data_IF_506019922735
#
_entry.id   IF_506019922735
#
_cell.length_a   1.000
_cell.length_b   1.000
_cell.length_c   1.000
_cell.angle_alpha   90.00
_cell.angle_beta   90.00
_cell.angle_gamma   90.00
#
_symmetry.space_group_name_H-M   'P 1'
#
loop_
_entity.id
_entity.type
_entity.pdbx_description
1 polymer ?
#
# COMPACT_ATOMS: atom_id res chain seq x y z
N UNK A 1 -17.82 -10.64 0.68
CA UNK A 1 -17.24 -10.23 2.14
C UNK A 1 -16.18 -9.47 2.26
N UNK A 2 -15.37 -9.64 1.81
CA UNK A 2 -14.17 -8.58 2.05
C UNK A 2 -14.24 -7.31 1.76
N UNK A 3 -15.20 -6.91 0.76
CA UNK A 3 -15.59 -5.42 0.79
C UNK A 3 -16.37 -4.73 1.60
N UNK A 4 -17.09 -5.63 2.67
CA UNK A 4 -17.43 -4.80 3.74
C UNK A 4 -16.85 -4.60 4.75
N UNK A 5 -16.02 -5.86 5.02
CA UNK A 5 -15.12 -5.73 6.15
C UNK A 5 -14.31 -4.78 6.25
N UNK A 6 -13.60 -4.42 4.73
CA UNK A 6 -12.98 -3.05 4.38
C UNK A 6 -13.42 -2.02 4.40
N UNK A 7 -14.86 -1.82 4.29
CA UNK A 7 -15.60 -0.41 4.30
C UNK A 7 -15.62 -0.27 5.50
N UNK A 8 -15.96 -1.29 6.45
CA UNK A 8 -16.54 -0.96 7.70
C UNK A 8 -15.15 -0.87 8.62
N UNK A 9 -14.01 -1.74 8.42
CA UNK A 9 -12.66 -1.20 9.20
C UNK A 9 -12.56 0.49 9.22
N UNK A 10 -12.10 0.59 7.20
CA UNK A 10 -11.90 1.75 7.03
C UNK A 10 -12.64 2.78 7.52
N UNK A 11 -13.98 3.20 7.51
CA UNK A 11 -14.93 3.73 7.69
C UNK A 11 -15.32 3.82 9.04
N UNK A 12 -14.99 3.22 10.09
CA UNK A 12 -15.76 3.13 11.75
C UNK A 12 -14.51 3.49 12.38
N UNK A 13 -13.08 3.10 11.93
CA UNK A 13 -11.79 2.90 12.71
C UNK A 13 -10.68 3.68 11.62
N UNK A 14 -10.55 3.02 10.73
CA UNK A 14 -9.16 3.97 10.29
C UNK A 14 -9.43 5.67 9.80
N UNK A 15 -10.50 5.67 9.46
CA UNK A 15 -10.68 7.47 8.73
C UNK A 15 -11.04 8.32 10.16
N UNK A 16 -11.48 8.20 11.22
CA UNK A 16 -11.72 8.75 12.04
C UNK A 16 -10.29 8.66 13.09
N UNK A 17 -9.59 8.15 13.37
CA UNK A 17 -8.54 8.20 13.82
C UNK A 17 -7.30 8.77 12.91
N UNK A 18 -7.55 8.64 11.44
CA UNK A 18 -6.42 9.02 10.46
C UNK A 18 -6.61 10.93 10.54
N UNK A 19 -8.03 11.27 10.80
CA UNK A 19 -8.29 12.72 10.57
C UNK A 19 -8.53 13.30 11.48
N UNK A 20 -8.78 12.74 12.84
CA UNK A 20 -9.83 13.37 14.08
C UNK A 20 -8.35 13.09 14.96
N UNK A 21 -8.04 12.11 15.23
CA UNK A 21 -6.42 11.75 16.07
C UNK A 21 -5.00 12.44 15.90
N UNK A 22 -4.94 11.86 14.69
CA UNK A 22 -3.44 12.11 13.69
C UNK A 22 -3.45 13.59 13.19
N UNK A 23 -4.69 14.00 12.77
CA UNK A 23 -4.53 15.40 12.39
C UNK A 23 -4.02 15.85 11.03
N UNK A 24 -4.67 15.17 10.21
CA UNK A 24 -3.54 14.52 9.02
C UNK A 24 -3.40 16.10 8.34
N UNK A 25 -2.57 17.05 7.73
CA UNK A 25 -2.16 17.32 6.59
C UNK A 25 -2.12 17.11 5.34
N UNK A 26 -3.04 17.21 4.66
CA UNK A 26 -2.88 16.69 3.19
C UNK A 26 -2.84 17.66 1.96
N UNK A 27 -1.58 17.69 1.35
CA UNK A 27 -1.32 18.41 0.31
C UNK A 27 -1.59 17.53 -1.16
N UNK A 28 -2.18 18.09 -2.35
CA UNK A 28 -2.19 17.51 -3.33
C UNK A 28 -2.70 16.22 -3.35
N UNK A 29 -3.97 16.60 -2.83
CA UNK A 29 -5.26 14.69 -2.49
C UNK A 29 -6.14 15.04 -4.05
N UNK A 30 -5.88 15.89 -4.48
CA UNK A 30 -6.75 15.93 -5.86
C UNK A 30 -5.67 15.12 -7.22
N UNK A 31 -4.65 14.85 -6.59
CA UNK A 31 -3.47 14.33 -7.95
C UNK A 31 -3.41 12.69 -7.37
N UNK A 32 -4.49 12.50 -6.73
CA UNK A 32 -4.42 10.77 -6.32
C UNK A 32 -5.38 10.46 -7.27
N UNK A 33 -4.73 9.10 -8.32
CA UNK A 33 -5.64 8.07 -9.08
C UNK A 33 -7.55 7.97 -8.58
N UNK A 34 -8.04 8.00 -8.46
CA UNK A 34 -10.11 7.29 -8.28
C UNK A 34 -9.88 6.29 -8.95
N UNK A 35 -9.57 5.59 -10.04
CA UNK A 35 -9.56 4.78 -10.81
C UNK A 35 -8.05 4.08 -11.42
N UNK A 36 -7.73 2.65 -11.14
CA UNK A 36 -6.61 2.50 -12.25
C UNK A 36 -6.90 2.29 -13.29
N UNK A 37 -5.98 1.59 -13.82
CA UNK A 37 -4.51 0.95 -13.29
C UNK A 37 -3.56 1.92 -12.74
N UNK A 38 -3.41 2.13 -11.62
CA UNK A 38 -2.21 3.47 -11.07
C UNK A 38 -1.56 2.68 -10.06
N UNK A 39 -0.22 3.00 -9.90
CA UNK A 39 0.81 3.19 -8.99
C UNK A 39 0.94 4.42 -7.81
N UNK A 40 0.57 3.96 -6.62
CA UNK A 40 1.15 5.20 -5.64
C UNK A 40 2.51 4.29 -5.32
N UNK A 41 3.38 5.23 -5.27
CA UNK A 41 4.89 4.88 -4.95
C UNK A 41 4.84 5.93 -3.69
N UNK A 42 5.42 5.39 -2.46
CA UNK A 42 5.56 6.32 -1.12
C UNK A 42 6.45 5.93 -0.41
N UNK A 43 7.14 6.61 0.08
CA UNK A 43 8.40 6.17 1.60
C UNK A 43 7.94 5.40 2.55
N UNK A 44 8.50 4.53 3.07
CA UNK A 44 8.15 3.86 3.96
C UNK A 44 9.30 4.11 5.09
N UNK A 45 7.91 4.37 6.57
CA UNK A 45 8.50 4.96 7.62
C UNK A 45 7.75 4.26 9.24
N UNK A 46 6.57 3.93 8.41
CA UNK A 46 5.62 3.46 10.04
C UNK A 46 4.56 2.46 9.42
N UNK A 47 4.31 1.32 10.27
CA UNK A 47 3.54 0.81 10.52
C UNK A 47 1.96 1.36 9.60
N UNK A 48 1.75 2.85 10.20
CA UNK A 48 0.53 3.16 9.95
C UNK A 48 0.53 4.03 8.54
N UNK A 49 1.38 3.58 7.89
CA UNK A 49 1.33 4.47 6.36
C UNK A 49 0.55 3.72 5.21
N UNK A 50 0.57 2.52 5.12
CA UNK A 50 -0.62 1.66 4.35
C UNK A 50 -2.08 2.26 4.58
N UNK A 51 -2.41 2.25 6.48
CA UNK A 51 -3.50 2.52 6.87
C UNK A 51 -3.73 3.73 6.02
N UNK A 52 -3.43 5.13 6.61
CA UNK A 52 -3.02 6.49 6.35
C UNK A 52 -3.37 6.48 4.69
N UNK A 53 -2.52 5.86 3.80
CA UNK A 53 -2.46 6.01 2.10
C UNK A 53 -3.71 5.68 1.71
N UNK A 54 -4.39 4.45 2.40
CA UNK A 54 -5.72 3.70 2.37
C UNK A 54 -6.86 5.15 2.39
N UNK A 55 -6.64 5.20 3.88
CA UNK A 55 -7.55 6.17 4.49
C UNK A 55 -7.91 7.78 3.44
N UNK A 56 -7.02 7.98 2.20
CA UNK A 56 -7.45 9.22 1.43
C UNK A 56 -8.49 8.81 0.47
N UNK A 57 -8.66 7.24 0.01
CA UNK A 57 -9.23 7.39 -0.91
C UNK A 57 -10.83 7.31 -0.07
N UNK A 58 -12.38 7.47 -0.87
CA UNK A 58 -13.71 7.41 -0.90
C UNK A 58 -13.67 6.15 -0.74
N UNK A 59 -14.72 5.10 0.41
CA UNK A 59 -14.94 3.98 0.53
C UNK A 59 -15.67 3.01 -0.63
N UNK A 60 -15.73 3.67 -1.01
CA UNK A 60 -16.97 3.51 -2.47
C UNK A 60 -15.61 2.84 -3.47
N UNK A 61 -14.86 3.60 -3.20
CA UNK A 61 -13.01 3.30 -3.72
C UNK A 61 -12.02 2.39 -3.32
N UNK A 62 -12.26 2.40 -1.98
CA UNK A 62 -11.18 1.67 -1.05
C UNK A 62 -10.74 0.02 -1.55
N UNK A 63 -11.89 -0.40 -1.75
CA UNK A 63 -11.78 -2.05 -2.20
C UNK A 63 -10.96 -2.59 -3.66
N UNK A 64 -10.68 -1.33 -4.54
CA UNK A 64 -9.90 -1.06 -5.91
C UNK A 64 -8.34 -0.56 -5.35
N UNK A 65 -7.87 -0.56 -3.84
CA UNK A 65 -6.62 0.38 -3.44
C UNK A 65 -5.85 -1.20 -2.88
N UNK A 66 -4.93 -1.56 -3.61
CA UNK A 66 -4.40 -2.57 -2.73
C UNK A 66 -2.75 -2.83 -2.51
N UNK A 67 -2.51 -3.11 -1.37
CA UNK A 67 -0.73 -2.58 -1.01
C UNK A 67 -0.59 -4.01 -1.24
N UNK A 68 0.77 -3.64 -1.74
CA UNK A 68 2.03 -4.61 -2.04
C UNK A 68 2.87 -4.77 -0.27
N UNK A 69 2.81 -5.93 0.19
CA UNK A 69 3.28 -6.10 1.24
C UNK A 69 4.47 -7.73 1.39
N UNK A 70 5.03 -7.61 2.17
CA UNK A 70 6.00 -8.96 2.03
C UNK A 70 5.38 -10.24 2.87
N UNK A 71 5.52 -11.22 2.21
CA UNK A 71 4.71 -12.48 2.53
C UNK A 71 5.37 -12.80 3.17
N UNK A 72 6.72 -12.86 3.42
CA UNK A 72 7.19 -13.52 5.11
C UNK A 72 6.04 -13.42 6.11
N UNK A 73 6.22 -11.54 5.98
CA UNK A 73 5.47 -11.18 7.98
C UNK A 73 4.63 -10.94 7.89
N UNK A 74 3.66 -10.97 6.92
CA UNK A 74 2.22 -11.05 6.71
C UNK A 74 1.34 -12.38 7.03
N UNK A 75 1.95 -13.51 6.09
CA UNK A 75 1.75 -14.35 6.48
C UNK A 75 2.29 -15.40 7.78
N UNK A 76 3.03 -14.92 8.24
CA UNK A 76 3.61 -15.85 9.33
C UNK A 76 2.50 -16.32 10.65
N UNK A 77 1.67 -15.82 10.78
CA UNK A 77 0.43 -15.79 11.49
C UNK A 77 -0.94 -15.77 11.00
N UNK A 78 -1.71 -16.69 11.13
CA UNK A 78 -2.91 -17.11 10.48
C UNK A 78 -4.52 -15.91 10.70
N UNK A 79 -4.20 -15.18 12.20
CA UNK A 79 -4.62 -14.07 12.11
C UNK A 79 -4.63 -13.31 11.69
N UNK A 80 -3.16 -12.88 11.51
CA UNK A 80 -2.62 -11.54 10.67
C UNK A 80 -2.55 -11.53 9.82
N UNK A 81 -2.58 -13.11 8.68
CA UNK A 81 -2.84 -13.48 7.38
C UNK A 81 -4.17 -13.14 6.90
N UNK A 82 -5.37 -13.52 7.97
CA UNK A 82 -6.39 -13.41 7.44
C UNK A 82 -7.05 -11.90 7.32
N UNK A 83 -6.23 -11.37 8.45
CA UNK A 83 -6.89 -9.82 8.44
C UNK A 83 -6.13 -9.19 7.54
N UNK A 84 -4.78 -9.15 7.09
CA UNK A 84 -4.06 -8.72 6.64
C UNK A 84 -4.84 -8.97 4.55
N UNK A 85 -5.24 -10.13 4.55
CA UNK A 85 -5.71 -10.80 3.09
C UNK A 85 -7.02 -10.21 3.09
N UNK A 86 -7.88 -10.15 3.97
CA UNK A 86 -9.40 -9.89 4.24
C UNK A 86 -9.98 -8.44 4.50
N UNK A 87 -9.53 -7.91 5.25
CA UNK A 87 -9.74 -6.28 5.90
C UNK A 87 -8.74 -5.82 5.43
N UNK A 88 -7.43 -5.69 4.91
CA UNK A 88 -6.64 -4.63 3.97
C UNK A 88 -6.90 -5.01 2.45
N UNK A 89 -6.64 -6.81 2.23
CA UNK A 89 -6.29 -7.20 1.25
C UNK A 89 -5.11 -6.64 0.10
N UNK A 90 -3.98 -6.88 1.03
CA UNK A 90 -2.72 -6.80 0.56
C UNK A 90 -2.89 -8.11 -0.87
N UNK A 91 -1.85 -7.39 -1.41
CA UNK A 91 -0.78 -8.38 -2.51
C UNK A 91 0.41 -9.11 -1.81
N UNK A 92 0.29 -10.02 -1.29
CA UNK A 92 1.59 -10.77 -0.69
C UNK A 92 2.43 -10.64 -1.48
N UNK A 93 4.05 -10.32 -1.59
CA UNK A 93 5.16 -10.74 -2.31
C UNK A 93 6.04 -11.59 -1.77
N UNK A 94 6.40 -12.67 -2.56
CA UNK A 94 7.37 -13.78 -1.76
C UNK A 94 8.86 -13.17 -2.53
N UNK A 95 9.61 -12.61 -0.75
CA UNK A 95 10.69 -11.72 -1.32
C UNK A 95 12.11 -13.05 -0.61
N UNK A 96 11.71 -14.47 -0.93
CA UNK A 96 12.32 -15.17 -0.54
C UNK A 96 13.76 -15.55 -1.80
N UNK A 97 13.43 -15.03 -3.04
CA UNK A 97 14.59 -15.09 -3.75
C UNK A 97 14.27 -16.29 -4.98
N UNK A 98 13.72 -17.26 -4.15
CA UNK A 98 13.45 -18.45 -4.82
C UNK A 98 12.03 -18.40 -5.92
N UNK A 99 11.66 -17.36 -6.92
CA UNK A 99 11.13 -16.86 -7.53
C UNK A 99 11.29 -16.15 -8.58
N UNK A 100 11.10 -16.54 -9.90
CA UNK A 100 11.66 -16.26 -10.90
C UNK A 100 10.92 -14.49 -11.09
N UNK A 101 11.75 -13.00 -11.45
CA UNK A 101 10.79 -11.73 -11.27
C UNK A 101 9.63 -11.62 -11.91
N UNK A 102 9.25 -12.40 -12.99
CA UNK A 102 7.43 -12.67 -13.45
C UNK A 102 6.75 -12.71 -12.42
N UNK A 103 7.21 -14.47 -11.56
CA UNK A 103 5.91 -15.08 -11.31
C UNK A 103 5.98 -14.06 -9.87
N UNK A 104 6.82 -13.27 -9.39
CA UNK A 104 6.57 -12.68 -8.08
C UNK A 104 5.86 -11.38 -8.41
N UNK A 105 6.00 -10.58 -9.37
CA UNK A 105 4.89 -9.81 -9.80
C UNK A 105 3.62 -9.93 -10.18
N UNK A 106 3.34 -11.18 -10.53
CA UNK A 106 2.41 -11.74 -11.75
C UNK A 106 1.04 -11.51 -10.67
N UNK A 107 0.78 -11.68 -9.32
CA UNK A 107 -0.35 -10.87 -8.79
C UNK A 107 -0.87 -9.15 -9.22
N UNK A 108 0.47 -8.56 -8.83
CA UNK A 108 0.54 -7.09 -8.87
C UNK A 108 -0.20 -6.96 -10.59
N UNK A 109 0.64 -7.47 -10.97
CA UNK A 109 0.25 -7.60 -13.06
C UNK A 109 -1.72 -7.65 -13.13
N UNK A 110 -1.78 -8.63 -12.93
CA UNK A 110 -3.10 -9.35 -12.50
C UNK A 110 -4.19 -7.99 -11.83
N UNK A 111 -3.79 -7.47 -10.83
CA UNK A 111 -4.39 -6.53 -10.03
C UNK A 111 -4.69 -5.26 -10.58
N UNK A 112 -4.14 -4.47 -11.89
CA UNK A 112 -3.15 -3.63 -12.15
C UNK A 112 -4.21 -4.04 -13.62
N UNK A 113 -4.75 -4.99 -14.32
CA UNK A 113 -5.36 -5.69 -15.48
C UNK A 113 -6.99 -5.47 -14.88
N UNK A 114 -6.87 -5.58 -13.81
CA UNK A 114 -8.47 -5.69 -12.88
C UNK A 114 -8.41 -3.94 -12.72
N UNK A 115 -8.04 -2.96 -13.08
CA UNK A 115 -8.08 -1.34 -12.99
C UNK A 115 -8.06 -1.06 -11.40
N UNK A 116 -7.39 -2.37 -10.18
CA UNK A 116 -6.65 -2.00 -9.04
C UNK A 116 -5.29 -0.71 -9.10
N UNK A 117 -5.79 0.17 -7.94
CA UNK A 117 -4.47 0.75 -7.18
C UNK A 117 -3.18 0.15 -6.45
N UNK A 118 -2.63 0.09 -7.04
CA UNK A 118 -1.57 -1.01 -5.78
C UNK A 118 -0.57 0.65 -4.88
N UNK A 119 -0.48 0.10 -3.96
CA UNK A 119 0.53 1.32 -3.07
C UNK A 119 1.35 0.03 -2.93
N UNK A 120 2.76 1.24 -2.78
CA UNK A 120 3.64 0.35 -3.10
C UNK A 120 5.00 0.88 -2.69
N UNK A 121 5.83 0.82 -1.66
CA UNK A 121 7.02 1.37 -0.76
C UNK A 121 8.44 0.10 -1.57
N UNK A 122 9.06 1.55 -2.55
CA UNK A 122 9.87 1.27 -3.30
C UNK A 122 11.12 0.94 -2.98
N UNK A 123 11.52 1.25 -1.30
CA UNK A 123 12.24 0.91 -0.90
C UNK A 123 12.51 -0.47 0.03
N UNK A 124 10.96 -0.96 -0.04
CA UNK A 124 11.06 -2.97 0.13
C UNK A 124 11.42 -3.68 1.91
N UNK A 125 11.51 -2.25 2.39
CA UNK A 125 11.54 -2.48 4.44
C UNK A 125 11.37 -0.96 4.83
N UNK A 126 10.53 -0.77 6.25
CA UNK A 126 10.52 0.24 6.72
C UNK A 126 12.32 1.09 6.89
N UNK A 127 12.30 2.52 6.58
CA UNK A 127 13.51 3.17 6.88
C UNK A 127 13.48 3.62 8.80
N UNK A 128 14.53 4.39 8.40
CA UNK A 128 14.33 5.44 9.66
C UNK A 128 13.08 6.48 9.79
N UNK A 129 12.88 7.01 10.26
CA UNK A 129 11.67 8.00 10.64
C UNK A 129 13.13 9.33 9.77
N UNK A 130 11.61 9.73 8.68
CA UNK A 130 11.45 11.38 7.77
C UNK A 130 13.19 10.66 6.77
N UNK A 131 13.77 9.59 6.38
CA UNK A 131 14.58 9.67 5.93
C UNK A 131 14.05 8.41 4.48
N UNK A 132 13.89 8.60 3.40
CA UNK A 132 14.12 8.17 2.23
C UNK A 132 15.46 6.96 2.08
N UNK A 133 14.86 5.63 1.94
CA UNK A 133 16.18 4.67 1.67
C UNK A 133 16.30 4.44 0.16
N UNK A 134 17.46 3.43 -0.06
CA UNK A 134 17.86 3.68 -1.58
C UNK A 134 16.67 2.43 -2.10
N UNK A 135 16.03 2.97 -3.45
CA UNK A 135 15.11 2.40 -4.16
C UNK A 135 15.09 1.17 -4.90
N UNK A 136 14.14 0.17 -4.84
CA UNK A 136 14.69 -1.01 -5.20
C UNK A 136 14.10 -0.96 -7.22
N UNK A 137 14.31 -2.60 -7.56
CA UNK A 137 13.93 -1.94 -8.94
C UNK A 137 12.80 -2.82 -9.21
N UNK A 138 12.01 -3.35 -7.92
CA UNK A 138 10.59 -3.59 -7.83
C UNK A 138 9.45 -2.30 -8.77
N UNK A 139 9.61 -1.51 -8.65
CA UNK A 139 8.76 -0.37 -9.44
C UNK A 139 9.11 -0.56 -10.83
N UNK A 140 9.99 -0.47 -11.19
CA UNK A 140 10.52 -0.52 -12.54
C UNK A 140 9.87 -1.72 -13.36
N UNK A 141 10.02 -3.16 -12.32
CA UNK A 141 9.52 -4.33 -13.11
C UNK A 141 8.03 -4.57 -13.54
N UNK A 142 7.36 -3.69 -12.42
CA UNK A 142 6.19 -3.63 -12.67
C UNK A 142 5.64 -2.42 -13.82
N UNK A 143 6.53 -1.56 -14.23
CA UNK A 143 5.71 -0.45 -14.96
C UNK A 143 6.63 -0.90 -16.23
N UNK A 144 7.50 -1.80 -16.59
CA UNK A 144 8.70 -1.47 -17.76
C UNK A 144 8.01 -1.88 -19.51
N UNK A 145 7.04 -2.70 -18.87
CA UNK A 145 5.84 -2.71 -19.79
C UNK A 145 4.68 -2.51 -20.32
N UNK A 146 4.12 -1.78 -19.66
CA UNK A 146 3.21 -0.73 -19.27
C UNK A 146 3.13 0.79 -19.63
N UNK A 147 2.94 0.78 -21.23
CA UNK A 147 2.47 2.08 -21.95
C UNK A 147 1.14 2.63 -20.69
N UNK A 148 1.35 3.99 -20.44
CA UNK A 148 0.43 5.04 -20.17
C UNK A 148 0.07 4.77 -18.26
N UNK A 149 0.93 3.93 -17.75
CA UNK A 149 0.45 3.54 -16.41
C UNK A 149 0.82 4.42 -15.50
N UNK A 150 -0.45 5.41 -14.97
CA UNK A 150 -0.23 6.35 -14.04
C UNK A 150 0.84 5.83 -12.38
N UNK A 151 1.81 6.28 -12.24
CA UNK A 151 2.76 6.09 -11.00
C UNK A 151 2.41 7.60 -10.64
N UNK A 152 2.22 7.16 -9.56
CA UNK A 152 2.00 8.61 -8.29
C UNK A 152 2.60 8.98 -7.24
N UNK A 153 4.06 9.79 -7.32
CA UNK A 153 4.87 9.48 -5.67
C UNK A 153 4.10 10.52 -4.61
N UNK A 154 4.41 9.82 -3.53
CA UNK A 154 3.93 10.27 -2.51
C UNK A 154 5.18 10.44 -1.16
N UNK A 155 4.60 11.17 -0.21
CA UNK A 155 5.96 11.26 0.32
C UNK A 155 5.23 11.90 1.77
N UNK A 156 5.86 10.34 2.82
CA UNK A 156 4.50 10.74 4.01
C UNK A 156 5.65 11.50 5.04
N UNK A 157 4.68 12.21 6.16
CA UNK A 157 5.98 12.77 6.86
C UNK A 157 5.56 12.57 7.91
N UNK A 158 6.01 12.23 9.76
CA UNK A 158 5.88 12.23 11.04
C UNK A 158 5.05 11.78 11.06
N UNK A 159 4.86 10.04 10.65
CA UNK A 159 4.29 8.81 10.77
C UNK A 159 5.04 7.79 11.32
N UNK A 160 6.52 8.30 11.04
CA UNK A 160 7.85 7.49 11.74
C UNK A 160 7.85 7.84 13.13
N UNK A 161 7.32 8.94 13.41
CA UNK A 161 7.17 9.45 15.33
C UNK A 161 6.59 8.76 15.96
N UNK A 162 5.43 8.62 15.31
CA UNK A 162 4.44 8.05 16.00
C UNK A 162 3.85 6.88 15.78
N UNK A 163 4.91 5.86 15.30
CA UNK A 163 4.73 4.24 15.33
C UNK A 163 6.32 3.80 15.26
N UNK A 164 6.87 4.03 15.52
CA UNK A 164 8.67 3.85 14.92
C UNK A 164 8.89 2.39 14.49
N UNK A 165 9.59 1.81 13.83
CA UNK A 165 10.26 0.59 13.98
C UNK A 165 10.79 0.02 15.29
N UNK A 166 10.01 -0.49 15.96
CA UNK A 166 10.42 -1.47 17.07
C UNK A 166 11.12 -2.55 16.96
#
# INVERSE_FOLDING_TARGET
MDRILKILLFGLIIKPIAFIILGLNIRGRDKLPLNGPAIIAANHNSHLDVMILMSLYPLSKIHKVRPVAAADYFLSNKLLAWFSLKCIGIIPLDRSGKSKTEDLFSKCHDALDNNDILIIFPEGSRGNPEQISRIKKGLFYLAKDRDGLDIVPVVMHGLGKSLPRG
#
